data_IF_014484767514
#
_entry.id   IF_014484767514
#
_cell.length_a   1.000
_cell.length_b   1.000
_cell.length_c   1.000
_cell.angle_alpha   90.00
_cell.angle_beta   90.00
_cell.angle_gamma   90.00
#
_symmetry.space_group_name_H-M   'P 1'
#
loop_
_entity.id
_entity.type
_entity.pdbx_description
1 polymer ?
#
# COMPACT_ATOMS: atom_id res chain seq x y z
N UNK A 1 -30.26 -24.72 -32.47
CA UNK A 1 -30.92 -24.38 -31.28
C UNK A 1 -29.06 -24.19 -30.32
N UNK A 2 -29.15 -22.67 -29.85
CA UNK A 2 -28.05 -22.54 -29.16
C UNK A 2 -27.58 -23.23 -28.38
N UNK A 3 -26.58 -23.52 -27.75
CA UNK A 3 -26.09 -23.67 -26.04
C UNK A 3 -24.60 -22.88 -26.45
N UNK A 4 -24.59 -22.02 -26.45
CA UNK A 4 -23.55 -20.60 -25.79
C UNK A 4 -23.47 -20.57 -24.64
N UNK A 5 -23.10 -21.32 -23.62
CA UNK A 5 -22.25 -20.37 -22.07
C UNK A 5 -21.30 -21.62 -21.83
N UNK A 6 -19.98 -21.29 -22.74
CA UNK A 6 -18.71 -21.64 -21.88
C UNK A 6 -18.43 -20.37 -20.82
N UNK A 7 -18.77 -20.64 -19.79
CA UNK A 7 -18.64 -19.46 -18.49
C UNK A 7 -17.64 -19.92 -17.86
N UNK A 8 -16.54 -18.41 -18.49
CA UNK A 8 -14.85 -18.25 -17.85
C UNK A 8 -15.32 -18.32 -16.25
N UNK A 9 -14.50 -19.64 -16.31
CA UNK A 9 -14.39 -20.15 -14.31
C UNK A 9 -13.60 -19.30 -13.76
N UNK A 10 -12.83 -18.19 -14.08
CA UNK A 10 -12.02 -17.12 -13.48
C UNK A 10 -12.82 -16.33 -12.35
N UNK A 11 -13.90 -16.44 -12.11
CA UNK A 11 -14.89 -15.51 -11.52
C UNK A 11 -15.27 -16.30 -10.25
N UNK A 12 -14.58 -15.92 -9.20
CA UNK A 12 -15.16 -15.93 -7.77
C UNK A 12 -13.46 -15.45 -7.29
N UNK A 13 -13.63 -13.91 -6.79
CA UNK A 13 -12.65 -13.64 -5.84
C UNK A 13 -11.82 -14.27 -4.76
N UNK A 14 -10.98 -14.69 -4.93
CA UNK A 14 -9.70 -15.78 -3.71
C UNK A 14 -10.65 -16.68 -3.50
N UNK A 15 -11.06 -17.62 -4.03
CA UNK A 15 -11.31 -19.23 -4.03
C UNK A 15 -9.96 -19.75 -3.70
N UNK A 16 -10.31 -20.69 -2.47
CA UNK A 16 -9.27 -22.04 -2.25
C UNK A 16 -8.14 -22.23 -3.42
N UNK A 17 -6.94 -21.88 -3.39
CA UNK A 17 -6.14 -22.09 -3.85
C UNK A 17 -4.67 -21.40 -4.15
N UNK A 18 -3.52 -21.67 -3.90
CA UNK A 18 -2.16 -21.61 -3.43
C UNK A 18 -1.86 -21.15 -4.95
N UNK A 19 -2.68 -20.39 -6.08
CA UNK A 19 -2.46 -20.46 -7.28
C UNK A 19 -0.74 -19.15 -7.27
N UNK A 20 0.05 -19.50 -8.00
CA UNK A 20 1.14 -18.61 -8.52
C UNK A 20 0.19 -17.26 -8.98
N UNK A 21 0.33 -15.85 -7.47
CA UNK A 21 0.04 -14.75 -8.03
C UNK A 21 -0.06 -14.43 -9.25
N UNK A 22 0.59 -14.87 -10.41
CA UNK A 22 1.30 -14.29 -11.23
C UNK A 22 0.80 -14.92 -12.73
N UNK A 23 0.24 -15.85 -12.32
CA UNK A 23 -0.63 -16.74 -13.09
C UNK A 23 -1.30 -16.33 -14.26
N UNK A 24 -0.97 -16.54 -15.93
CA UNK A 24 -1.86 -16.33 -16.96
C UNK A 24 -1.21 -14.58 -17.46
N UNK A 25 -0.64 -14.10 -16.26
CA UNK A 25 -0.05 -12.52 -17.12
C UNK A 25 1.90 -13.07 -17.46
N UNK A 26 1.78 -11.95 -18.68
CA UNK A 26 3.29 -11.95 -19.27
C UNK A 26 4.40 -11.38 -18.48
N UNK A 27 5.11 -12.03 -17.62
CA UNK A 27 5.99 -11.75 -16.78
C UNK A 27 7.13 -11.20 -17.33
N UNK A 28 7.22 -11.43 -18.53
CA UNK A 28 8.53 -11.03 -19.41
C UNK A 28 8.82 -9.49 -19.09
N UNK A 29 10.14 -9.21 -18.81
CA UNK A 29 10.76 -7.72 -18.73
C UNK A 29 10.38 -6.69 -19.75
N UNK A 30 9.64 -5.54 -20.19
CA UNK A 30 9.34 -5.08 -21.33
C UNK A 30 10.88 -4.59 -21.77
N UNK A 31 10.82 -4.53 -23.05
CA UNK A 31 11.90 -4.07 -24.19
C UNK A 31 12.22 -2.50 -23.67
N UNK A 32 13.87 -2.75 -23.54
CA UNK A 32 14.28 -0.93 -22.80
C UNK A 32 14.24 -0.99 -21.13
N UNK A 33 13.34 -1.70 -20.79
CA UNK A 33 13.15 -1.54 -19.08
C UNK A 33 14.32 -2.11 -18.36
N UNK A 34 15.18 -2.14 -17.51
CA UNK A 34 16.52 -2.45 -16.61
C UNK A 34 15.25 -3.48 -15.89
N UNK A 35 15.48 -4.86 -16.11
CA UNK A 35 15.29 -5.45 -14.77
C UNK A 35 15.12 -4.77 -13.27
N UNK A 36 16.46 -4.48 -13.18
CA UNK A 36 16.64 -4.07 -11.36
C UNK A 36 15.64 -2.71 -11.12
N UNK A 37 15.57 -1.80 -12.21
CA UNK A 37 14.60 -0.78 -11.56
C UNK A 37 13.24 -1.02 -11.54
N UNK A 38 13.00 -1.99 -12.33
CA UNK A 38 11.50 -2.71 -12.40
C UNK A 38 11.40 -3.40 -11.43
N UNK A 39 12.23 -4.15 -10.42
CA UNK A 39 12.09 -4.71 -9.54
C UNK A 39 12.10 -3.84 -8.13
N UNK A 40 13.20 -2.80 -7.99
CA UNK A 40 12.69 -1.37 -7.08
C UNK A 40 11.76 -0.87 -6.99
N UNK A 41 11.37 -0.81 -8.56
CA UNK A 41 9.98 -0.08 -8.45
C UNK A 41 8.63 -0.77 -7.71
N UNK A 42 8.54 -2.45 -7.79
CA UNK A 42 7.15 -2.99 -7.79
C UNK A 42 7.75 -3.20 -6.12
N UNK A 43 9.03 -3.63 -5.46
CA UNK A 43 9.33 -3.52 -4.51
C UNK A 43 8.77 -2.46 -3.49
N UNK A 44 9.09 -1.29 -3.97
CA UNK A 44 8.69 0.02 -3.32
C UNK A 44 7.17 0.03 -3.23
N UNK A 45 6.56 -0.36 -3.93
CA UNK A 45 5.46 -0.08 -4.19
C UNK A 45 3.96 -1.29 -3.14
N UNK A 46 4.61 -2.23 -3.12
CA UNK A 46 4.65 -3.52 -2.96
C UNK A 46 4.79 -3.46 -1.12
N UNK A 47 6.00 -2.56 -0.57
CA UNK A 47 5.98 -2.31 0.46
C UNK A 47 5.29 -1.59 1.24
N UNK A 48 4.79 -0.55 0.47
CA UNK A 48 3.40 0.56 0.55
C UNK A 48 2.50 -0.02 1.21
N UNK A 49 2.11 -0.90 0.50
CA UNK A 49 0.58 -2.01 0.49
C UNK A 49 0.88 -2.87 1.51
N UNK A 50 2.18 -3.27 1.46
CA UNK A 50 2.15 -4.48 2.62
C UNK A 50 2.07 -4.44 4.08
N UNK A 51 3.00 -2.82 4.30
CA UNK A 51 3.21 -1.98 5.70
C UNK A 51 1.99 -1.36 5.96
N UNK A 52 1.32 -1.02 4.82
CA UNK A 52 -0.33 -0.34 5.23
C UNK A 52 -1.12 -1.35 6.01
N UNK A 53 -1.35 -2.40 4.76
CA UNK A 53 -2.25 -3.68 5.29
C UNK A 53 -2.13 -4.29 6.77
N UNK A 54 -0.69 -4.68 7.04
CA UNK A 54 -0.27 -4.85 8.43
C UNK A 54 -1.05 -3.77 9.75
N UNK A 55 -1.04 -2.27 9.19
CA UNK A 55 -1.31 -1.21 9.80
C UNK A 55 -2.98 -1.32 10.24
N UNK A 56 -3.54 -1.96 9.25
CA UNK A 56 -5.23 -1.77 8.86
C UNK A 56 -5.52 -3.40 9.62
N UNK A 57 -4.57 -4.23 9.44
CA UNK A 57 -5.49 -5.38 10.54
C UNK A 57 -4.83 -5.30 11.74
N UNK A 58 -4.38 -4.75 12.32
CA UNK A 58 -4.13 -4.21 13.86
C UNK A 58 -5.36 -2.74 14.38
N UNK A 59 -6.14 -2.98 14.00
CA UNK A 59 -7.32 -2.76 14.00
C UNK A 59 -8.69 -3.89 13.92
N UNK A 60 -8.18 -4.81 13.66
CA UNK A 60 -9.13 -5.94 13.74
C UNK A 60 -10.11 -6.40 15.40
N UNK A 61 -11.03 -6.10 15.32
CA UNK A 61 -12.11 -5.81 16.82
C UNK A 61 -11.63 -5.08 17.30
N UNK A 62 -10.95 -3.84 17.06
CA UNK A 62 -10.99 -2.27 17.92
C UNK A 62 -11.22 -1.22 16.72
N UNK A 63 -11.99 -1.79 15.88
CA UNK A 63 -13.05 0.14 15.39
C UNK A 63 -14.29 0.07 15.98
N UNK A 64 -14.53 1.47 15.77
CA UNK A 64 -15.83 2.23 16.51
C UNK A 64 -16.88 1.14 16.92
N UNK A 65 -17.32 0.78 15.67
CA UNK A 65 -18.42 -0.13 15.05
C UNK A 65 -18.32 -1.15 14.28
N UNK A 66 -18.66 -2.35 14.07
CA UNK A 66 -18.66 -3.68 13.23
C UNK A 66 -18.66 -3.08 11.43
N UNK A 67 -19.31 -2.09 11.52
CA UNK A 67 -19.00 -1.99 10.20
C UNK A 67 -17.98 -1.35 9.39
N UNK A 68 -17.40 -0.40 10.57
CA UNK A 68 -15.60 0.19 10.14
C UNK A 68 -14.75 -0.98 10.46
N UNK A 69 -14.83 -1.99 11.65
CA UNK A 69 -14.24 -3.05 11.38
C UNK A 69 -13.93 -3.88 9.91
N UNK A 70 -14.88 -4.37 9.68
CA UNK A 70 -14.93 -4.87 8.50
C UNK A 70 -14.68 -4.32 7.35
N UNK A 71 -14.42 -2.76 7.02
CA UNK A 71 -14.07 -1.92 6.41
C UNK A 71 -13.27 -1.53 5.98
N UNK A 72 -12.12 -1.91 7.80
CA UNK A 72 -10.53 -1.39 7.47
C UNK A 72 -10.12 -3.07 7.45
N UNK A 73 -10.86 -4.18 7.49
CA UNK A 73 -9.97 -5.43 7.40
C UNK A 73 -10.31 -5.59 6.02
N UNK A 74 -11.26 -5.30 4.47
CA UNK A 74 -11.37 -5.08 3.75
C UNK A 74 -10.46 -4.20 2.69
N UNK A 75 -10.59 -3.13 3.06
CA UNK A 75 -8.95 -2.62 3.00
C UNK A 75 -7.64 -2.93 2.96
N UNK A 76 -7.52 -4.02 4.13
CA UNK A 76 -6.07 -4.53 4.63
C UNK A 76 -5.57 -5.86 3.77
N UNK A 77 -7.26 -6.43 3.55
CA UNK A 77 -7.30 -7.69 2.14
C UNK A 77 -7.01 -6.89 1.00
N UNK A 78 -7.31 -5.66 0.34
CA UNK A 78 -7.21 -5.33 -1.10
C UNK A 78 -5.70 -4.77 -1.10
N UNK A 79 -4.97 -4.45 -0.41
CA UNK A 79 -3.87 -3.46 0.11
C UNK A 79 -2.70 -5.26 0.37
N UNK A 80 -2.79 -6.14 0.84
CA UNK A 80 -1.97 -7.44 0.94
C UNK A 80 -2.08 -8.52 -0.52
N UNK A 81 -3.25 -7.87 -0.66
CA UNK A 81 -3.43 -8.88 -2.29
C UNK A 81 -2.68 -8.11 -3.53
N UNK A 82 -2.47 -6.53 -3.62
CA UNK A 82 -1.70 -5.69 -4.14
C UNK A 82 -0.26 -6.19 -3.81
N UNK A 83 0.07 -6.47 -2.65
CA UNK A 83 1.45 -6.93 -2.10
C UNK A 83 1.96 -7.73 -2.44
N UNK A 84 1.24 -8.97 -2.58
CA UNK A 84 1.61 -10.09 -3.20
C UNK A 84 1.47 -9.88 -4.39
N UNK A 85 1.29 -9.41 -5.64
CA UNK A 85 1.23 -9.45 -6.88
C UNK A 85 2.84 -8.17 -6.84
N UNK A 86 2.86 -7.57 -6.15
CA UNK A 86 3.90 -6.38 -6.36
C UNK A 86 5.04 -6.73 -6.06
N UNK A 87 5.02 -8.04 -4.42
CA UNK A 87 6.48 -8.51 -4.40
C UNK A 87 6.81 -9.83 -5.36
N UNK A 88 5.67 -10.49 -5.75
CA UNK A 88 6.00 -11.66 -6.35
C UNK A 88 7.02 -10.97 -7.93
N UNK A 89 5.79 -10.24 -8.38
CA UNK A 89 6.63 -9.51 -9.26
C UNK A 89 7.87 -8.89 -9.33
N UNK A 90 8.87 -8.36 -8.10
CA UNK A 90 9.62 -7.56 -7.61
C UNK A 90 11.13 -8.94 -7.95
N UNK A 91 10.94 -9.90 -7.45
CA UNK A 91 10.98 -11.28 -7.10
C UNK A 91 11.73 -11.90 -8.47
N UNK A 92 10.53 -11.85 -9.13
CA UNK A 92 10.68 -12.36 -11.02
C UNK A 92 11.57 -11.49 -11.99
N UNK A 93 11.43 -9.77 -12.10
CA UNK A 93 12.08 -8.94 -12.38
C UNK A 93 13.50 -9.12 -12.05
N UNK A 94 14.23 -8.93 -10.72
CA UNK A 94 15.03 -9.38 -10.34
C UNK A 94 15.42 -10.34 -8.95
N UNK A 95 15.99 -11.61 -9.44
CA UNK A 95 15.96 -12.39 -8.10
C UNK A 95 16.92 -11.98 -7.22
N UNK A 96 17.60 -11.17 -7.27
CA UNK A 96 18.96 -10.54 -6.37
C UNK A 96 18.02 -9.56 -5.49
N UNK A 97 16.94 -8.96 -5.46
CA UNK A 97 16.32 -8.10 -4.75
C UNK A 97 15.70 -9.55 -3.62
N UNK A 98 16.03 -10.80 -3.60
CA UNK A 98 15.26 -11.54 -2.55
C UNK A 98 16.29 -11.97 -1.76
N UNK A 99 15.97 -11.91 -0.18
CA UNK A 99 16.84 -12.21 0.53
C UNK A 99 17.30 -13.64 0.51
N UNK A 100 18.54 -14.14 1.01
CA UNK A 100 19.23 -15.10 0.89
C UNK A 100 18.35 -16.19 2.37
N UNK A 101 17.99 -17.36 1.67
CA UNK A 101 17.12 -18.18 2.79
C UNK A 101 18.36 -19.68 2.60
N UNK A 102 18.19 -20.48 3.80
CA UNK A 102 18.69 -21.63 4.01
C UNK A 102 18.58 -22.96 2.59
N UNK A 103 19.55 -23.09 1.81
CA UNK A 103 19.72 -23.76 0.87
C UNK A 103 18.52 -25.14 1.15
N UNK A 104 17.93 -24.68 -0.31
CA UNK A 104 16.59 -25.70 -0.13
C UNK A 104 15.35 -25.22 0.04
N UNK A 105 15.53 -24.06 0.86
CA UNK A 105 14.16 -23.56 1.50
C UNK A 105 12.91 -23.22 0.58
N UNK A 106 11.71 -23.93 0.95
CA UNK A 106 10.60 -23.91 0.32
C UNK A 106 9.78 -22.29 0.34
N UNK A 107 9.88 -21.38 0.93
CA UNK A 107 9.68 -20.29 1.19
C UNK A 107 9.58 -19.29 -0.36
N UNK A 108 8.32 -19.81 -0.54
CA UNK A 108 8.18 -18.44 -1.90
C UNK A 108 8.58 -17.08 -2.10
N UNK A 109 9.34 -16.36 -3.07
CA UNK A 109 10.27 -15.21 -2.91
C UNK A 109 9.43 -14.02 -2.53
N UNK A 110 8.18 -13.70 -2.15
CA UNK A 110 7.02 -12.72 -2.17
C UNK A 110 7.05 -13.12 -1.03
N UNK A 111 6.97 -14.40 -0.24
CA UNK A 111 7.21 -14.54 1.53
C UNK A 111 8.31 -14.06 2.01
N UNK A 112 9.83 -14.73 0.93
CA UNK A 112 11.03 -14.39 1.53
C UNK A 112 11.15 -12.54 1.65
N UNK A 113 10.39 -11.98 0.79
CA UNK A 113 10.82 -10.36 0.68
C UNK A 113 10.02 -9.88 1.70
N UNK A 114 8.83 -10.41 1.73
CA UNK A 114 7.90 -9.60 2.99
C UNK A 114 8.70 -9.86 4.57
N UNK A 115 9.15 -11.68 4.67
CA UNK A 115 9.24 -11.89 6.34
C UNK A 115 10.86 -12.35 6.70
N UNK A 116 11.81 -11.77 5.78
CA UNK A 116 13.23 -11.54 5.98
C UNK A 116 14.43 -10.90 5.33
N UNK A 117 13.29 -9.82 5.29
CA UNK A 117 13.91 -8.44 5.20
C UNK A 117 14.20 -7.77 6.32
N UNK A 118 15.00 -6.88 6.69
CA UNK A 118 15.40 -6.36 8.05
C UNK A 118 14.84 -4.70 7.53
N UNK A 119 14.25 -3.96 8.79
CA UNK A 119 13.79 -2.45 8.00
C UNK A 119 14.57 -1.69 7.22
N UNK A 120 15.48 -1.40 7.21
CA UNK A 120 16.88 -0.94 6.49
C UNK A 120 16.64 -1.22 4.77
N UNK A 121 16.15 -2.72 4.61
CA UNK A 121 15.52 -3.45 3.19
C UNK A 121 14.29 -3.22 2.99
N UNK A 122 13.77 -2.40 3.47
CA UNK A 122 12.32 -2.23 3.15
C UNK A 122 12.17 -0.22 2.59
N UNK A 123 11.15 -0.35 2.13
CA UNK A 123 11.24 0.91 0.70
C UNK A 123 9.61 1.52 1.01
N UNK A 124 8.95 1.16 1.82
CA UNK A 124 7.72 1.69 2.21
C UNK A 124 7.83 3.02 2.41
N UNK A 125 6.90 4.04 2.08
CA UNK A 125 6.78 5.78 2.63
C UNK A 125 6.64 5.50 3.83
N UNK A 126 7.47 6.21 4.62
CA UNK A 126 6.92 6.39 6.32
C UNK A 126 5.55 6.58 7.12
N UNK A 127 4.85 7.27 5.87
CA UNK A 127 3.23 7.22 6.33
C UNK A 127 2.62 5.68 6.67
N UNK A 128 2.98 4.96 5.95
CA UNK A 128 2.45 3.51 6.11
C UNK A 128 2.65 2.84 7.33
N UNK A 129 3.99 3.30 7.83
CA UNK A 129 4.47 2.21 9.00
C UNK A 129 4.09 3.04 10.35
N UNK A 130 2.96 4.72 10.81
CA UNK A 130 3.15 4.92 11.64
C UNK A 130 1.72 4.07 12.18
N UNK A 131 2.41 4.38 13.63
CA UNK A 131 1.27 3.74 14.49
C UNK A 131 -0.21 4.29 14.74
N UNK A 132 -1.07 3.29 14.80
CA UNK A 132 -2.65 3.62 14.54
C UNK A 132 -2.84 4.91 15.50
N UNK A 133 -2.70 4.97 16.53
CA UNK A 133 -3.56 5.74 17.15
C UNK A 133 -4.31 5.67 17.47
N UNK A 134 -5.55 6.54 17.45
CA UNK A 134 -6.94 6.79 17.80
C UNK A 134 -7.90 6.69 15.88
N UNK A 135 -9.28 6.65 15.88
CA UNK A 135 -9.91 6.57 14.60
C UNK A 135 -9.49 7.71 13.72
N UNK A 136 -9.55 8.93 14.66
CA UNK A 136 -9.06 10.60 13.68
C UNK A 136 -7.69 9.81 12.80
N UNK A 137 -6.73 9.66 13.42
CA UNK A 137 -5.53 9.24 12.88
C UNK A 137 -5.70 8.04 11.31
N UNK A 138 -5.89 7.02 11.82
CA UNK A 138 -6.66 6.25 10.96
C UNK A 138 -6.94 6.74 9.69
N UNK A 139 -8.26 7.39 9.95
CA UNK A 139 -9.11 7.92 8.50
C UNK A 139 -8.00 8.73 7.95
N UNK A 140 -7.42 9.87 8.60
CA UNK A 140 -6.11 10.71 7.77
C UNK A 140 -5.30 10.39 6.98
N UNK A 141 -4.77 9.05 7.44
CA UNK A 141 -3.41 8.26 7.12
C UNK A 141 -4.38 8.12 5.71
N UNK A 142 -5.13 6.75 5.87
CA UNK A 142 -5.81 6.14 4.99
C UNK A 142 -5.95 7.60 3.62
N UNK A 143 -6.47 8.83 4.15
CA UNK A 143 -6.85 9.70 3.24
C UNK A 143 -5.70 10.25 2.15
N UNK A 144 -4.57 10.59 3.29
CA UNK A 144 -3.65 10.92 2.27
C UNK A 144 -2.35 9.97 1.72
N UNK A 145 -2.68 8.69 2.32
CA UNK A 145 -2.34 7.45 1.42
C UNK A 145 -3.26 7.32 0.30
N UNK A 146 -4.57 7.17 0.15
CA UNK A 146 -4.86 6.62 -0.69
C UNK A 146 -5.28 7.84 -1.88
N UNK A 147 -5.36 9.19 -1.56
CA UNK A 147 -5.43 10.04 -2.83
C UNK A 147 -3.84 10.13 -3.48
N UNK A 148 -2.99 10.01 -2.84
CA UNK A 148 -1.96 9.87 -4.09
C UNK A 148 -1.35 8.98 -4.28
N UNK A 149 -1.68 7.39 -3.98
CA UNK A 149 -1.70 6.48 -4.51
C UNK A 149 -2.64 6.26 -5.58
N UNK A 150 -3.87 6.58 -5.50
CA UNK A 150 -5.15 6.28 -6.43
C UNK A 150 -4.42 7.11 -7.73
N UNK A 151 -3.59 8.38 -7.77
CA UNK A 151 -3.11 9.00 -8.81
C UNK A 151 -2.43 8.61 -8.93
N UNK A 152 -1.45 7.65 -8.91
CA UNK A 152 -0.57 7.16 -8.90
C UNK A 152 -0.95 6.02 -10.11
N UNK A 153 -1.87 5.35 -9.22
CA UNK A 153 -2.07 3.45 -9.45
C UNK A 153 -3.10 4.40 -11.62
N UNK A 154 -3.71 5.76 -12.11
CA UNK A 154 -4.14 5.53 -12.42
C UNK A 154 -3.31 6.13 -13.89
N UNK A 155 -2.16 6.50 -13.20
CA UNK A 155 -0.78 6.74 -14.57
C UNK A 155 -0.35 5.69 -14.41
N UNK A 156 -0.15 4.36 -13.26
CA UNK A 156 0.76 3.10 -14.16
C UNK A 156 -0.87 2.21 -14.38
N UNK A 157 -1.49 2.38 -15.05
CA UNK A 157 -2.78 1.75 -15.71
C UNK A 157 -2.17 1.77 -17.11
N UNK A 158 -1.47 2.68 -17.58
CA UNK A 158 -0.27 2.40 -19.02
C UNK A 158 1.00 2.24 -18.83
N UNK A 159 1.27 1.06 -17.76
CA UNK A 159 3.12 1.22 -17.72
C UNK A 159 3.27 -0.14 -19.19
N UNK A 160 4.42 0.23 -19.34
CA UNK A 160 4.26 -1.10 -19.97
C UNK A 160 4.82 -2.08 -19.68
N UNK A 161 4.87 -2.57 -18.47
CA UNK A 161 4.89 -3.76 -17.70
C UNK A 161 3.22 -4.15 -17.00
N UNK A 162 3.16 -5.44 -17.99
CA UNK A 162 1.57 -5.93 -18.20
C UNK A 162 1.31 -6.00 -16.77
N UNK A 163 2.10 -6.54 -15.31
CA UNK A 163 1.57 -6.82 -14.57
C UNK A 163 1.61 -5.69 -13.38
N UNK A 164 2.31 -4.54 -13.51
CA UNK A 164 1.98 -3.00 -13.23
C UNK A 164 0.59 -2.83 -13.23
N UNK A 165 0.76 -2.98 -14.82
CA UNK A 165 -1.06 -2.16 -15.74
C UNK A 165 -2.32 -2.72 -15.12
N UNK A 166 -1.80 -4.37 -15.01
CA UNK A 166 -2.98 -5.02 -13.90
C UNK A 166 -3.23 -5.04 -12.95
N UNK A 167 -1.96 -4.74 -11.85
CA UNK A 167 -2.53 -4.19 -10.83
C UNK A 167 -2.74 -2.99 -10.33
N UNK A 168 -2.39 -2.18 -11.32
CA UNK A 168 -3.37 -0.73 -11.13
C UNK A 168 -4.45 -0.53 -11.83
N UNK A 169 -5.04 -1.53 -12.99
CA UNK A 169 -6.15 -1.67 -13.23
C UNK A 169 -7.29 -1.88 -12.06
N UNK A 170 -6.74 -3.26 -11.63
CA UNK A 170 -7.61 -3.31 -10.26
C UNK A 170 -7.29 -2.84 -9.05
N UNK A 171 -6.58 -1.72 -8.82
CA UNK A 171 -5.94 -1.57 -7.92
C UNK A 171 -6.71 -0.01 -7.35
N UNK A 172 -7.13 0.71 -8.74
CA UNK A 172 -7.84 2.02 -9.04
C UNK A 172 -9.24 1.83 -8.37
N UNK A 173 -10.00 0.75 -8.79
CA UNK A 173 -11.22 0.17 -7.92
C UNK A 173 -11.35 0.42 -6.44
N UNK A 174 -10.15 -0.33 -5.77
CA UNK A 174 -9.88 -0.32 -4.58
C UNK A 174 -9.44 0.71 -3.77
N UNK A 175 -8.39 1.15 -3.46
CA UNK A 175 -8.16 2.70 -3.62
C UNK A 175 -9.36 3.66 -3.79
N UNK A 176 -9.80 3.68 -4.76
CA UNK A 176 -11.12 4.71 -5.00
C UNK A 176 -12.11 4.34 -3.66
N UNK A 177 -11.95 3.02 -3.32
CA UNK A 177 -13.34 3.33 -1.85
C UNK A 177 -12.83 3.21 -1.11
N UNK A 178 -11.33 2.90 -0.76
CA UNK A 178 -10.60 3.51 0.24
C UNK A 178 -10.47 4.96 0.49
N UNK A 179 -10.09 6.16 -0.33
CA UNK A 179 -9.94 7.24 -0.57
C UNK A 179 -11.79 7.99 0.04
N UNK A 180 -12.49 7.75 -0.51
CA UNK A 180 -14.01 7.48 -0.60
C UNK A 180 -14.39 7.29 0.73
N UNK A 181 -14.10 6.05 1.56
CA UNK A 181 -14.26 6.23 3.08
C UNK A 181 -13.45 7.18 3.64
N UNK A 182 -12.56 7.21 3.55
CA UNK A 182 -11.78 8.21 4.39
C UNK A 182 -12.27 9.59 4.48
N UNK A 183 -12.47 9.95 3.21
CA UNK A 183 -12.93 11.13 2.93
C UNK A 183 -14.54 11.62 3.63
N UNK A 184 -15.25 10.93 3.15
CA UNK A 184 -16.85 10.74 3.79
C UNK A 184 -16.37 10.51 5.77
N UNK A 185 -15.47 9.78 6.46
CA UNK A 185 -15.32 9.95 7.91
C UNK A 185 -14.52 11.00 7.95
N UNK A 186 -13.56 11.55 7.47
CA UNK A 186 -12.85 12.88 7.73
C UNK A 186 -13.72 14.28 7.84
N UNK A 187 -14.64 14.25 6.65
CA UNK A 187 -15.61 15.03 6.60
C UNK A 187 -16.74 14.67 8.13
N UNK A 188 -17.38 13.42 8.09
CA UNK A 188 -17.93 13.23 9.49
C UNK A 188 -17.37 13.44 11.46
N UNK A 189 -15.83 13.43 11.01
CA UNK A 189 -15.39 13.90 12.19
C UNK A 189 -15.03 15.17 12.05
N UNK A 190 -14.92 15.84 10.78
CA UNK A 190 -14.91 17.19 11.08
C UNK A 190 -15.94 18.06 11.32
N UNK A 191 -16.80 17.82 10.75
CA UNK A 191 -18.19 18.32 11.45
C UNK A 191 -18.99 17.49 12.15
N UNK A 192 -18.60 17.13 13.04
CA UNK A 192 -19.77 16.32 14.35
C UNK A 192 -19.62 16.83 14.83
N UNK A 193 -18.41 16.80 16.44
CA UNK A 193 -18.72 17.25 17.72
C UNK A 193 -17.26 17.88 17.86
N UNK A 194 -17.45 18.84 19.00
CA UNK A 194 -15.70 19.60 18.80
C UNK A 194 -14.73 18.36 19.14
N UNK A 195 -15.27 17.35 20.07
CA UNK A 195 -14.08 16.58 20.51
C UNK A 195 -13.33 15.76 19.71
N UNK A 196 -14.56 15.47 18.21
CA UNK A 196 -14.25 14.93 16.91
C UNK A 196 -13.42 15.47 16.11
N UNK A 197 -13.69 16.84 15.76
CA UNK A 197 -13.04 17.65 14.76
C UNK A 197 -11.65 18.03 16.01
N UNK A 198 -11.38 17.81 17.05
CA UNK A 198 -9.86 18.06 17.48
C UNK A 198 -9.13 17.03 17.35
N UNK A 199 -9.62 15.81 17.74
CA UNK A 199 -9.13 14.95 17.29
C UNK A 199 -8.88 14.62 16.05
N UNK A 200 -9.30 15.06 14.64
CA UNK A 200 -9.35 15.02 13.44
C UNK A 200 -7.99 16.18 13.22
N UNK A 201 -8.45 17.54 13.66
CA UNK A 201 -7.43 18.30 13.46
C UNK A 201 -6.09 17.70 13.74
N UNK A 202 -5.92 17.21 15.28
CA UNK A 202 -4.72 16.66 15.46
C UNK A 202 -4.10 15.86 14.84
N UNK A 203 -4.98 14.38 14.69
CA UNK A 203 -4.48 13.55 13.73
C UNK A 203 -3.72 14.07 12.28
N UNK A 204 -4.01 14.92 11.67
CA UNK A 204 -4.06 15.60 10.44
C UNK A 204 -2.66 16.35 10.52
N UNK A 205 -2.75 17.48 11.84
CA UNK A 205 -1.51 17.64 12.00
C UNK A 205 -0.17 17.15 12.34
N UNK A 206 -0.54 16.24 12.85
CA UNK A 206 0.58 15.15 13.37
C UNK A 206 1.17 14.24 11.89
N UNK A 207 -0.05 13.91 11.05
CA UNK A 207 0.71 12.93 9.94
C UNK A 207 0.52 14.06 8.58
N UNK A 208 0.31 15.30 8.70
CA UNK A 208 0.73 16.35 7.38
C UNK A 208 1.73 16.25 6.83
N UNK A 209 3.02 16.08 7.91
CA UNK A 209 4.47 16.17 7.40
C UNK A 209 5.21 14.84 6.18
N UNK A 210 4.47 13.85 6.61
CA UNK A 210 4.99 12.60 5.86
C UNK A 210 4.13 12.80 4.46
N UNK A 211 3.07 13.62 4.19
CA UNK A 211 2.64 13.84 2.89
C UNK A 211 3.32 13.74 1.87
N UNK A 212 4.15 14.59 2.05
CA UNK A 212 5.28 15.44 0.83
C UNK A 212 6.23 14.18 0.43
N UNK A 213 6.27 13.07 1.05
CA UNK A 213 7.09 12.03 0.82
C UNK A 213 6.14 10.97 -0.22
N UNK A 214 5.13 11.01 -0.16
CA UNK A 214 3.97 10.29 -1.22
C UNK A 214 4.10 10.95 -2.56
N UNK A 215 4.43 11.83 -2.54
CA UNK A 215 5.00 12.90 -4.14
C UNK A 215 6.32 13.11 -4.03
N UNK A 216 7.11 12.51 -3.83
CA UNK A 216 9.00 13.12 -3.52
C UNK A 216 8.98 12.51 -5.18
N UNK A 217 10.04 13.13 -5.49
CA UNK A 217 10.78 12.56 -6.97
C UNK A 217 11.22 11.65 -6.78
N UNK A 218 10.48 10.53 -8.10
CA UNK A 218 11.10 9.40 -8.51
C UNK A 218 12.20 8.96 -9.48
N UNK A 219 13.33 8.74 -10.08
CA UNK A 219 14.08 8.66 -11.30
C UNK A 219 14.34 7.47 -11.47
N UNK A 220 13.80 6.85 -12.75
CA UNK A 220 14.09 5.85 -13.58
C UNK A 220 12.49 4.89 -13.67
N UNK A 221 12.37 3.70 -14.14
CA UNK A 221 11.36 3.15 -14.18
C UNK A 221 10.28 3.56 -13.41
N UNK A 222 9.34 3.65 -13.83
CA UNK A 222 7.90 4.05 -13.43
C UNK A 222 7.18 5.15 -13.59
N UNK A 223 6.23 5.72 -12.49
CA UNK A 223 5.92 6.89 -12.45
C UNK A 223 6.64 7.84 -11.93
N UNK A 224 6.63 9.08 -11.85
CA UNK A 224 7.55 9.82 -11.36
C UNK A 224 5.95 10.39 -10.20
N UNK A 225 6.10 10.56 -8.66
CA UNK A 225 5.26 10.95 -8.37
C UNK A 225 4.95 12.58 -8.24
N UNK A 226 6.72 13.84 -7.92
CA UNK A 226 6.16 15.12 -7.76
C UNK A 226 5.71 14.98 -9.48
N UNK A 227 5.63 14.43 -10.40
CA UNK A 227 4.27 14.61 -11.72
C UNK A 227 3.03 15.22 -10.96
N UNK A 228 2.92 14.16 -10.26
CA UNK A 228 1.15 13.90 -9.15
C UNK A 228 0.70 15.19 -8.54
N UNK A 229 1.64 15.78 -7.98
CA UNK A 229 1.74 16.85 -6.52
C UNK A 229 0.46 17.85 -6.84
N UNK A 230 0.23 17.84 -7.77
CA UNK A 230 -1.10 19.02 -8.20
C UNK A 230 -2.53 18.50 -8.42
N UNK A 231 -2.04 17.65 -8.78
CA UNK A 231 -3.68 16.55 -9.04
C UNK A 231 -3.99 16.14 -7.15
N UNK A 232 -2.88 15.70 -6.29
CA UNK A 232 -3.09 15.46 -5.13
C UNK A 232 -3.89 16.80 -4.09
N UNK A 233 -3.22 17.60 -3.99
CA UNK A 233 -3.52 19.23 -3.68
C UNK A 233 -4.84 19.10 -4.31
N UNK A 234 -5.44 19.40 -5.31
CA UNK A 234 -6.22 19.53 -5.50
C UNK A 234 -7.30 18.49 -4.70
N UNK A 235 -7.22 17.40 -4.77
CA UNK A 235 -8.07 16.56 -3.68
C UNK A 235 -8.57 16.28 -2.54
N UNK A 236 -6.79 17.09 -1.74
CA UNK A 236 -6.97 17.29 -0.26
C UNK A 236 -7.39 18.53 -0.03
N UNK A 237 -7.12 19.81 -1.24
CA UNK A 237 -7.57 21.14 -0.73
C UNK A 237 -9.38 21.00 -1.15
N UNK A 238 -10.28 20.31 -1.85
CA UNK A 238 -11.21 19.80 -1.93
C UNK A 238 -11.94 19.59 -0.67
N UNK A 239 -11.49 18.56 0.02
CA UNK A 239 -11.94 17.93 1.14
C UNK A 239 -11.71 18.81 2.21
N UNK A 240 -10.45 19.44 2.80
CA UNK A 240 -9.86 20.15 3.91
C UNK A 240 -11.46 21.62 3.63
N UNK A 241 -11.85 22.04 2.27
CA UNK A 241 -12.78 23.22 2.25
C UNK A 241 -13.97 22.62 2.44
N UNK A 242 -14.33 21.23 1.98
CA UNK A 242 -15.86 20.70 2.40
C UNK A 242 -16.02 20.41 3.73
N UNK A 243 -15.43 20.07 4.23
CA UNK A 243 -15.13 19.80 5.92
C UNK A 243 -14.59 20.81 6.76
N UNK A 244 -14.48 22.35 6.21
CA UNK A 244 -13.82 23.71 6.97
C UNK A 244 -13.02 23.65 7.51
N UNK A 245 -11.87 22.39 7.44
CA UNK A 245 -10.87 22.31 7.78
C UNK A 245 -9.59 22.71 7.33
N UNK A 246 -8.54 23.54 8.02
CA UNK A 246 -7.22 24.56 7.63
C UNK A 246 -6.51 23.90 7.17
N UNK A 247 -5.75 23.92 5.96
CA UNK A 247 -4.53 23.33 5.86
C UNK A 247 -3.73 23.93 6.40
N UNK A 248 -3.01 22.55 7.35
CA UNK A 248 -1.54 22.73 8.12
C UNK A 248 -0.60 23.16 7.79
N UNK A 249 0.19 24.32 8.40
CA UNK A 249 1.28 24.94 7.89
C UNK A 249 2.81 24.36 8.70
N UNK A 250 2.90 22.73 8.31
CA UNK A 250 3.62 22.28 8.75
C UNK A 250 4.99 21.35 7.74
N UNK A 251 6.43 21.80 7.77
CA UNK A 251 7.07 21.54 7.36
C UNK A 251 7.54 20.49 6.91
N UNK A 252 7.58 19.09 6.12
CA UNK A 252 8.07 18.18 5.43
C UNK A 252 8.89 17.13 6.27
N UNK A 253 8.96 16.33 6.40
CA UNK A 253 9.87 15.16 7.57
C UNK A 253 11.29 15.07 6.46
N UNK A 254 12.25 15.27 7.23
CA UNK A 254 14.00 14.61 6.76
C UNK A 254 14.07 13.46 6.36
N UNK A 255 14.60 12.68 5.42
CA UNK A 255 14.67 11.52 5.18
C UNK A 255 13.77 11.13 4.00
N UNK A 256 13.88 9.82 4.20
CA UNK A 256 12.66 9.25 2.82
C UNK A 256 13.23 7.51 3.47
N UNK A 257 11.85 6.84 3.74
CA UNK A 257 11.70 5.26 3.59
C UNK A 257 11.78 4.71 2.35
N UNK A 258 11.88 5.94 1.29
CA UNK A 258 12.54 5.06 -0.36
C UNK A 258 13.62 4.57 0.17
N UNK A 259 14.52 5.37 1.11
CA UNK A 259 15.99 4.79 0.77
C UNK A 259 16.54 4.10 2.10
N UNK A 260 15.18 3.27 2.71
CA UNK A 260 15.29 2.75 3.88
C UNK A 260 15.55 3.30 5.33
N UNK A 261 15.32 4.77 5.11
CA UNK A 261 15.68 5.36 6.26
C UNK A 261 14.45 5.94 6.87
N UNK A 262 13.72 4.53 7.61
CA UNK A 262 12.55 4.45 8.51
C UNK A 262 12.04 5.00 9.80
N UNK A 263 11.11 5.25 10.69
CA UNK A 263 10.97 5.30 11.99
C UNK A 263 11.22 4.32 12.48
N UNK A 264 11.35 4.26 13.94
CA UNK A 264 11.41 3.20 15.18
C UNK A 264 10.07 2.26 14.35
N UNK A 265 9.00 2.49 14.27
CA UNK A 265 7.42 2.19 14.18
C UNK A 265 7.72 0.99 13.32
N UNK A 266 8.60 1.09 12.13
CA UNK A 266 9.08 0.00 11.07
C UNK A 266 9.20 -1.08 11.88
N UNK A 267 10.32 -0.97 12.98
CA UNK A 267 11.22 -2.36 13.35
C UNK A 267 9.91 -2.83 14.24
N UNK A 268 9.55 -2.05 15.07
CA UNK A 268 8.15 -2.98 15.87
C UNK A 268 7.33 -3.55 15.37
N UNK A 269 7.05 -3.18 14.25
CA UNK A 269 6.53 -3.98 13.50
C UNK A 269 6.39 -4.95 12.73
N UNK A 270 7.97 -4.97 12.09
CA UNK A 270 8.33 -6.62 11.66
C UNK A 270 8.90 -7.69 12.90
N UNK A 271 9.07 -6.82 13.54
CA UNK A 271 9.32 -7.85 14.88
C UNK A 271 7.99 -8.61 15.36
N UNK A 272 6.55 -7.99 15.28
CA UNK A 272 5.61 -8.82 15.50
C UNK A 272 5.60 -9.41 13.98
N UNK A 273 5.55 -9.11 12.95
CA UNK A 273 5.13 -9.82 11.44
C UNK A 273 6.10 -11.06 10.88
N UNK A 274 6.72 -11.07 11.27
CA UNK A 274 7.87 -11.79 11.11
C UNK A 274 8.46 -12.92 11.86
N UNK A 275 7.64 -12.89 13.12
CA UNK A 275 8.15 -13.45 14.18
C UNK A 275 8.53 -15.23 13.83
N UNK A 276 7.71 -15.53 13.25
CA UNK A 276 6.99 -16.90 13.18
C UNK A 276 7.85 -17.33 12.13
N UNK A 277 7.47 -16.64 11.00
CA UNK A 277 8.44 -16.75 9.93
C UNK A 277 10.00 -17.26 9.72
N UNK A 278 10.62 -16.15 10.81
CA UNK A 278 11.96 -16.10 11.04
C UNK A 278 12.28 -17.18 12.14
N UNK A 279 11.45 -17.81 12.80
CA UNK A 279 11.45 -18.76 13.95
C UNK A 279 11.90 -20.12 13.22
N UNK A 280 11.22 -20.04 11.40
CA UNK A 280 11.05 -21.28 11.27
C UNK A 280 11.13 -21.31 9.26
N UNK A 281 12.58 -21.00 8.97
CA UNK A 281 12.92 -20.88 7.66
C UNK A 281 12.79 -21.74 6.71
N UNK A 282 12.27 -22.80 6.74
CA UNK A 282 12.16 -23.90 6.37
C UNK A 282 10.73 -24.36 6.52
N UNK A 283 9.86 -23.51 6.80
CA UNK A 283 8.27 -23.95 7.31
C UNK A 283 7.42 -23.65 5.70
N UNK A 284 6.62 -24.81 5.52
CA UNK A 284 5.47 -24.28 4.54
C UNK A 284 4.05 -24.04 5.04
N UNK A 285 3.56 -23.12 4.59
CA UNK A 285 1.99 -23.05 5.45
C UNK A 285 1.31 -23.15 4.11
#
# INVERSE_FOLDING_TARGET
MNDEYAGDSSQWAFGTGFEDPLAGVDTTVPPGVDPAELAAYCLMLGDDALVMAQRLSEWCSRAPDLEEDIALANMALDLLGQARLLLSRAAAADPGVVPALPEGSPVPAEDALAFFRDAERFRNVRLAEVENGDFAHVVVRLLLFSVARLALLERLRASPDQVLAAVAAKGVKEITYHRDWAGRWFLTLAQGTEESRRRLEAALDALWPYQAELVAPHTGFGVDPATLRDEVDVVLDQVLAVSGVERPDRPPLSGTGRDGAHTAALASLLAEMQVVARAHPSGRW
#
